data_IF_784776696281
#
_entry.id   IF_784776696281
#
_cell.length_a   1.000
_cell.length_b   1.000
_cell.length_c   1.000
_cell.angle_alpha   90.00
_cell.angle_beta   90.00
_cell.angle_gamma   90.00
#
_symmetry.space_group_name_H-M   'P 1'
#
loop_
_entity.id
_entity.type
_entity.pdbx_description
1 polymer ?
#
# COMPACT_ATOMS: atom_id res chain seq x y z
N UNK A 1 -10.90 -13.94 -8.04
CA UNK A 1 -9.83 -15.27 -7.67
C UNK A 1 -8.87 -15.41 -8.15
N UNK A 2 -7.12 -14.78 -7.13
CA UNK A 2 -6.13 -14.74 -7.65
C UNK A 2 -5.73 -16.14 -6.64
N UNK A 3 -4.79 -17.12 -6.91
CA UNK A 3 -4.19 -18.14 -6.07
C UNK A 3 -2.67 -18.42 -6.01
N UNK A 4 -2.20 -18.88 -4.97
CA UNK A 4 -1.01 -19.31 -4.95
C UNK A 4 -0.95 -20.96 -5.40
N UNK A 5 -0.49 -21.53 -6.21
CA UNK A 5 -0.74 -22.75 -6.23
C UNK A 5 0.84 -23.56 -6.34
N UNK A 6 0.86 -24.59 -6.02
CA UNK A 6 1.72 -25.41 -5.73
C UNK A 6 2.37 -26.20 -6.82
N UNK A 7 3.22 -25.96 -7.38
CA UNK A 7 3.43 -27.22 -8.99
C UNK A 7 4.17 -28.02 -8.78
N UNK A 8 4.00 -29.25 -8.96
CA UNK A 8 4.27 -30.49 -9.41
C UNK A 8 4.41 -30.88 -10.78
N UNK A 9 5.72 -30.70 -11.28
CA UNK A 9 6.57 -31.02 -12.54
C UNK A 9 6.44 -32.51 -12.61
N UNK A 10 5.73 -33.20 -13.78
CA UNK A 10 6.41 -34.74 -14.10
C UNK A 10 7.04 -34.47 -15.36
N UNK A 11 8.43 -34.84 -15.20
CA UNK A 11 9.11 -34.44 -15.95
C UNK A 11 8.89 -35.57 -17.57
N UNK A 12 8.78 -36.72 -16.74
CA UNK A 12 9.00 -37.55 -18.00
C UNK A 12 7.68 -37.46 -18.90
N UNK A 13 6.56 -37.11 -18.26
CA UNK A 13 5.30 -36.91 -18.84
C UNK A 13 4.91 -35.76 -19.77
N UNK A 14 5.73 -34.65 -19.29
CA UNK A 14 6.09 -33.55 -19.87
C UNK A 14 4.55 -32.63 -18.94
N UNK A 15 4.04 -33.10 -18.40
CA UNK A 15 2.54 -32.58 -17.32
C UNK A 15 3.10 -31.94 -16.49
N UNK A 16 2.35 -30.73 -15.82
CA UNK A 16 2.71 -29.93 -14.46
C UNK A 16 1.40 -29.95 -14.12
N UNK A 17 1.30 -30.70 -12.69
CA UNK A 17 0.23 -30.35 -11.69
C UNK A 17 0.28 -29.63 -11.01
N UNK A 18 -1.00 -28.69 -10.69
CA UNK A 18 -1.24 -27.70 -10.00
C UNK A 18 -2.43 -27.82 -8.84
N UNK A 19 -1.32 -28.06 -7.69
CA UNK A 19 -1.87 -28.50 -6.30
C UNK A 19 -3.58 -27.82 -6.20
N UNK A 20 -4.45 -27.43 -6.29
CA UNK A 20 -5.71 -26.63 -5.75
C UNK A 20 -6.13 -26.69 -4.54
N UNK A 21 -6.11 -28.11 -4.02
CA UNK A 21 -6.83 -27.98 -2.59
C UNK A 21 -8.38 -28.08 -2.76
N UNK A 22 -8.56 -26.85 -1.89
CA UNK A 22 -10.00 -26.58 -1.53
C UNK A 22 -10.59 -25.52 -2.40
N UNK A 23 -9.58 -25.31 -3.85
CA UNK A 23 -10.17 -24.58 -4.78
C UNK A 23 -10.75 -25.55 -5.95
N UNK A 24 -10.56 -26.42 -5.67
CA UNK A 24 -10.64 -27.63 -7.07
C UNK A 24 -12.44 -27.44 -7.22
N UNK A 25 -13.13 -26.69 -6.59
CA UNK A 25 -14.47 -27.07 -6.68
C UNK A 25 -14.85 -25.27 -7.15
N UNK A 26 -14.17 -24.55 -7.46
CA UNK A 26 -14.24 -23.21 -8.27
C UNK A 26 -13.52 -23.30 -9.54
N UNK A 27 -12.86 -24.62 -9.59
CA UNK A 27 -12.36 -24.86 -11.07
C UNK A 27 -13.10 -25.67 -11.66
N UNK A 28 -13.49 -25.09 -13.35
CA UNK A 28 -14.60 -25.84 -14.40
C UNK A 28 -13.27 -26.58 -15.35
N UNK A 29 -14.43 -27.43 -15.51
CA UNK A 29 -14.05 -28.64 -17.01
C UNK A 29 -13.60 -27.46 -18.06
N UNK A 30 -12.66 -27.33 -18.88
CA UNK A 30 -12.83 -26.72 -19.89
C UNK A 30 -11.93 -24.82 -19.71
N UNK A 31 -11.77 -24.73 -18.04
CA UNK A 31 -11.64 -23.34 -17.47
C UNK A 31 -10.08 -22.80 -18.22
N UNK A 32 -9.66 -21.55 -18.71
CA UNK A 32 -8.48 -21.04 -19.07
C UNK A 32 -7.97 -20.65 -17.86
N UNK A 33 -6.69 -20.67 -17.62
CA UNK A 33 -6.53 -20.15 -16.43
C UNK A 33 -4.64 -19.59 -16.96
N UNK A 34 -4.87 -18.12 -16.69
CA UNK A 34 -3.86 -17.67 -16.72
C UNK A 34 -2.75 -17.63 -15.70
N UNK A 35 -1.06 -18.42 -15.69
CA UNK A 35 -0.47 -18.73 -14.49
C UNK A 35 1.02 -17.73 -15.01
N UNK A 36 1.10 -17.02 -13.53
CA UNK A 36 2.33 -16.05 -13.88
C UNK A 36 3.11 -16.81 -12.49
N UNK A 37 4.53 -15.71 -12.23
CA UNK A 37 5.30 -16.30 -10.97
C UNK A 37 4.46 -15.79 -10.07
N UNK A 38 4.82 -16.26 -9.16
CA UNK A 38 4.68 -15.56 -7.34
C UNK A 38 5.22 -14.20 -6.95
N UNK A 39 4.52 -13.22 -7.47
CA UNK A 39 5.76 -11.43 -7.17
C UNK A 39 6.27 -11.36 -5.69
N UNK A 40 7.31 -10.76 -5.32
CA UNK A 40 8.16 -10.73 -4.24
C UNK A 40 7.16 -10.62 -3.11
N UNK A 41 5.96 -9.59 -3.22
CA UNK A 41 4.81 -9.57 -2.38
C UNK A 41 4.16 -10.57 -1.33
N UNK A 42 4.08 -11.10 -2.18
CA UNK A 42 3.42 -12.45 -1.57
C UNK A 42 4.43 -13.71 -1.96
N UNK A 43 6.01 -13.79 -1.80
CA UNK A 43 7.12 -14.72 -1.16
C UNK A 43 6.66 -15.56 -0.09
N UNK A 44 6.51 -14.74 0.83
CA UNK A 44 6.05 -15.84 2.25
C UNK A 44 4.40 -16.28 1.79
N UNK A 45 3.58 -15.91 1.11
CA UNK A 45 2.03 -16.18 1.55
C UNK A 45 2.05 -17.56 1.12
N UNK A 46 1.32 -18.10 2.22
CA UNK A 46 0.85 -19.91 1.67
C UNK A 46 0.21 -20.15 0.80
N UNK A 47 0.48 -21.46 -0.07
CA UNK A 47 -0.46 -21.58 -1.24
C UNK A 47 -1.75 -22.00 -0.62
N UNK A 48 -2.86 -21.15 -1.73
CA UNK A 48 -4.11 -21.26 -1.60
C UNK A 48 -5.01 -19.36 -1.93
N UNK A 49 -6.10 -19.48 -1.92
CA UNK A 49 -6.83 -18.59 -2.35
C UNK A 49 -5.69 -17.34 -1.37
N UNK A 50 -5.75 -16.06 -2.74
CA UNK A 50 -5.42 -15.23 -1.90
C UNK A 50 -6.48 -14.15 -1.94
N UNK A 51 -6.65 -13.36 -0.85
CA UNK A 51 -7.79 -12.36 -0.66
C UNK A 51 -7.90 -11.28 -1.31
N UNK A 52 -9.09 -11.43 -2.21
CA UNK A 52 -9.31 -10.16 -3.37
C UNK A 52 -9.86 -8.68 -2.33
N UNK A 53 -9.70 -8.50 -1.24
CA UNK A 53 -9.40 -7.62 -0.22
C UNK A 53 -8.45 -6.97 0.16
N UNK A 54 -8.21 -6.04 0.26
CA UNK A 54 -7.19 -4.80 0.09
C UNK A 54 -6.12 -4.94 -0.59
N UNK A 55 -5.30 -3.71 -0.24
CA UNK A 55 -4.25 -3.59 -1.30
C UNK A 55 -2.98 -4.03 -0.51
N UNK A 56 -2.23 -5.08 -1.30
CA UNK A 56 -1.10 -5.68 -0.33
C UNK A 56 0.35 -4.25 -0.28
N UNK A 57 0.75 -3.72 -0.77
CA UNK A 57 1.29 -2.77 -0.78
C UNK A 57 1.59 -1.41 0.50
N UNK A 58 0.08 -1.72 0.67
CA UNK A 58 -0.44 -1.02 1.97
C UNK A 58 0.38 -1.74 3.23
N UNK A 59 0.47 -2.84 2.99
CA UNK A 59 1.26 -3.76 4.10
C UNK A 59 2.75 -3.59 4.43
N UNK A 60 3.18 -3.24 3.33
CA UNK A 60 5.10 -2.58 3.32
C UNK A 60 5.08 -2.13 4.90
N UNK A 61 5.97 -2.44 5.62
CA UNK A 61 5.91 -1.80 6.53
C UNK A 61 7.17 -0.66 6.33
N UNK A 62 8.18 -0.86 5.35
CA UNK A 62 9.24 0.61 4.37
C UNK A 62 8.18 1.47 3.70
N UNK A 63 6.98 1.52 3.65
CA UNK A 63 6.18 2.41 3.11
C UNK A 63 5.48 2.97 4.61
N UNK A 64 5.30 3.15 5.29
CA UNK A 64 4.52 3.46 6.88
C UNK A 64 5.13 4.86 7.02
N UNK A 65 6.28 4.99 6.85
CA UNK A 65 6.90 6.60 6.86
C UNK A 65 6.18 7.40 5.40
N UNK A 66 5.73 7.39 4.77
CA UNK A 66 5.02 7.49 3.46
C UNK A 66 3.88 8.19 3.87
N UNK A 67 2.91 6.71 4.14
CA UNK A 67 1.30 6.65 4.61
C UNK A 67 1.31 7.87 5.55
N UNK A 68 2.12 8.10 6.39
CA UNK A 68 2.18 9.34 7.68
C UNK A 68 2.26 10.26 7.21
N UNK A 69 3.39 10.58 6.45
CA UNK A 69 3.26 12.27 5.40
C UNK A 69 1.99 12.97 5.78
N UNK A 70 1.74 14.26 5.83
CA UNK A 70 0.51 15.07 5.96
C UNK A 70 0.41 15.78 4.55
N UNK A 71 1.73 15.74 4.09
CA UNK A 71 1.73 16.18 2.42
C UNK A 71 1.11 15.21 1.61
N UNK A 72 1.07 13.84 2.06
CA UNK A 72 0.69 12.42 1.03
C UNK A 72 -0.94 12.17 1.10
N UNK A 73 -1.41 12.66 2.65
CA UNK A 73 -2.59 12.82 3.21
C UNK A 73 -3.08 13.44 2.32
N UNK A 74 -2.60 14.74 2.63
CA UNK A 74 -3.60 16.01 1.88
C UNK A 74 -3.45 15.87 0.27
N UNK A 75 -2.58 15.15 -0.62
CA UNK A 75 -2.67 14.79 -1.94
C UNK A 75 -3.84 13.59 -2.50
N UNK A 76 -4.17 12.69 -1.03
CA UNK A 76 -5.02 11.98 -1.09
C UNK A 76 -6.41 12.64 -1.37
N UNK A 77 -6.60 13.60 -0.79
CA UNK A 77 -7.83 14.10 -0.26
C UNK A 77 -8.07 14.28 1.17
N UNK A 78 -7.11 14.71 1.41
CA UNK A 78 -6.95 14.66 3.24
C UNK A 78 -7.86 13.90 4.37
N UNK A 79 -8.14 14.62 5.73
CA UNK A 79 -8.60 13.23 6.74
C UNK A 79 -10.08 13.38 6.06
N UNK A 80 -10.86 14.01 5.42
CA UNK A 80 -12.46 14.07 5.03
C UNK A 80 -12.41 13.05 4.23
N UNK A 81 -11.39 12.80 3.19
CA UNK A 81 -11.30 11.46 1.95
C UNK A 81 -11.40 10.47 2.86
N UNK A 82 -10.45 10.49 3.81
CA UNK A 82 -10.09 9.17 4.47
C UNK A 82 -11.47 8.60 5.32
N UNK A 83 -12.19 9.63 6.35
CA UNK A 83 -13.18 9.69 7.08
C UNK A 83 -14.04 8.63 5.78
N UNK A 84 -14.98 9.66 4.59
CA UNK A 84 -15.55 9.11 3.64
C UNK A 84 -15.01 7.35 3.33
N UNK A 85 -13.91 7.27 2.80
CA UNK A 85 -13.32 5.99 2.58
C UNK A 85 -13.43 5.29 4.12
N UNK A 86 -13.35 5.17 5.00
CA UNK A 86 -13.85 4.65 6.06
C UNK A 86 -14.97 4.04 6.27
N UNK A 87 -15.97 5.41 6.29
CA UNK A 87 -17.42 4.82 6.15
C UNK A 87 -18.35 4.26 5.54
N UNK A 88 -17.45 3.10 4.31
CA UNK A 88 -17.83 2.63 3.70
C UNK A 88 -17.67 0.91 3.93
N UNK A 89 -16.54 0.88 5.25
CA UNK A 89 -16.10 -0.18 5.77
C UNK A 89 -17.24 -0.69 6.43
N UNK A 90 -18.52 -1.74 6.24
CA UNK A 90 -19.84 -2.32 6.18
C UNK A 90 -19.62 -3.15 7.89
N UNK A 91 -18.22 -3.36 8.66
CA UNK A 91 -18.22 -3.64 9.92
C UNK A 91 -17.31 -2.96 10.88
N UNK A 92 -17.73 -3.36 12.20
CA UNK A 92 -17.12 -2.59 13.11
C UNK A 92 -15.48 -3.27 12.98
N UNK A 93 -14.29 -2.57 13.00
CA UNK A 93 -13.12 -2.18 13.13
C UNK A 93 -12.48 -2.69 14.76
N UNK A 94 -13.34 -2.53 15.50
CA UNK A 94 -12.33 -2.99 16.98
C UNK A 94 -12.65 -4.52 16.73
N UNK A 95 -11.71 -5.16 17.60
CA UNK A 95 -11.43 -6.49 17.69
C UNK A 95 -12.43 -6.29 19.64
N UNK A 96 -12.65 -7.60 19.77
CA UNK A 96 -13.52 -7.59 20.94
C UNK A 96 -12.50 -7.59 22.02
N UNK A 97 -11.59 -6.81 22.24
CA UNK A 97 -10.69 -5.77 23.29
C UNK A 97 -11.59 -5.40 23.91
N UNK A 98 -12.98 -5.44 24.54
CA UNK A 98 -13.23 -4.54 25.96
C UNK A 98 -14.83 -4.44 25.91
N UNK A 99 -15.76 -4.77 25.14
CA UNK A 99 -16.88 -4.75 25.30
C UNK A 99 -17.42 -5.97 24.27
N UNK A 100 -17.90 -7.29 25.57
CA UNK A 100 -17.72 -9.02 25.37
C UNK A 100 -18.59 -8.53 23.97
N UNK A 101 -18.39 -9.35 22.72
CA UNK A 101 -19.19 -10.22 22.29
C UNK A 101 -20.08 -9.42 21.18
N UNK A 102 -20.73 -8.39 21.50
CA UNK A 102 -21.89 -8.08 20.61
C UNK A 102 -21.71 -6.40 20.17
N UNK A 103 -21.17 -6.68 18.67
CA UNK A 103 -21.39 -5.43 18.07
C UNK A 103 -22.96 -5.02 17.13
N UNK A 104 -23.19 -3.75 18.23
CA UNK A 104 -24.64 -3.15 17.58
C UNK A 104 -24.49 -2.78 15.88
N UNK A 105 -25.00 -2.85 15.49
CA UNK A 105 -25.14 -2.56 13.98
C UNK A 105 -25.31 -1.03 13.47
N UNK A 106 -26.04 -0.20 14.24
CA UNK A 106 -25.40 1.41 14.19
C UNK A 106 -24.00 1.47 14.29
N UNK A 107 -23.36 2.19 13.31
CA UNK A 107 -21.84 2.13 12.75
C UNK A 107 -21.67 3.63 12.99
N UNK A 108 -20.48 4.10 13.21
CA UNK A 108 -20.48 5.41 13.33
C UNK A 108 -18.71 5.24 12.62
N UNK A 109 -18.06 7.01 12.08
CA UNK A 109 -16.91 6.70 11.39
C UNK A 109 -16.25 7.60 12.76
N UNK A 110 -15.51 7.67 13.82
CA UNK A 110 -15.07 8.36 14.42
C UNK A 110 -13.29 8.67 13.91
N UNK A 111 -12.88 10.01 13.62
CA UNK A 111 -12.07 11.08 13.20
C UNK A 111 -11.28 11.59 14.46
N UNK A 112 -9.85 11.29 14.29
CA UNK A 112 -8.89 11.40 15.33
C UNK A 112 -8.22 13.02 15.11
N UNK A 113 -7.72 13.57 16.19
CA UNK A 113 -7.68 15.02 16.15
C UNK A 113 -6.26 14.74 15.27
N UNK A 114 -5.59 13.97 14.86
CA UNK A 114 -4.06 14.19 13.80
C UNK A 114 -4.67 13.34 12.51
N UNK A 115 -6.57 13.16 12.35
CA UNK A 115 -6.68 12.97 10.77
C UNK A 115 -6.79 11.79 10.71
N UNK A 116 -6.71 10.84 11.85
CA UNK A 116 -7.05 9.51 11.43
C UNK A 116 -8.33 9.04 11.48
N UNK A 117 -8.84 7.91 10.72
CA UNK A 117 -10.10 7.23 10.90
C UNK A 117 -10.13 6.08 11.03
N UNK A 118 -11.23 5.69 12.26
CA UNK A 118 -11.98 4.29 12.14
C UNK A 118 -13.24 3.85 12.12
N UNK A 119 -13.72 2.96 11.47
CA UNK A 119 -15.16 2.25 11.41
C UNK A 119 -15.48 1.85 12.80
N UNK A 120 -16.12 2.11 13.33
CA UNK A 120 -16.62 1.79 14.67
C UNK A 120 -18.31 1.49 15.09
N UNK A 121 -18.53 0.33 15.85
CA UNK A 121 -20.23 0.50 16.17
C UNK A 121 -20.06 1.45 17.42
N UNK A 122 -21.31 2.23 17.31
CA UNK A 122 -21.80 3.14 18.66
C UNK A 122 -21.49 2.59 19.84
N UNK A 123 -21.05 1.41 20.33
CA UNK A 123 -20.83 1.01 21.43
C UNK A 123 -18.89 0.86 21.52
N UNK A 124 -18.52 0.86 20.62
CA UNK A 124 -17.32 0.55 20.55
C UNK A 124 -16.83 2.07 20.55
N UNK A 125 -17.13 2.81 20.30
CA UNK A 125 -16.97 4.32 19.36
C UNK A 125 -16.69 5.03 21.05
N UNK A 126 -17.78 4.62 21.47
CA UNK A 126 -17.88 5.42 23.00
C UNK A 126 -16.85 5.10 23.89
N UNK A 127 -16.26 3.62 23.89
CA UNK A 127 -14.90 2.79 24.77
C UNK A 127 -13.61 3.57 24.50
N UNK A 128 -13.60 4.08 23.37
CA UNK A 128 -12.65 4.69 22.59
C UNK A 128 -12.59 5.81 23.00
N UNK A 129 -13.46 6.91 22.91
CA UNK A 129 -14.29 8.33 22.39
C UNK A 129 -13.10 9.42 23.45
N UNK A 130 -13.10 8.89 24.80
CA UNK A 130 -12.53 9.73 26.37
C UNK A 130 -11.19 8.93 26.02
N UNK A 131 -10.85 8.03 25.43
CA UNK A 131 -9.26 7.53 25.31
C UNK A 131 -8.24 8.05 23.78
N UNK A 132 -9.41 9.06 23.46
CA UNK A 132 -8.53 9.14 22.08
C UNK A 132 -8.19 8.10 21.21
N UNK A 133 -8.58 7.19 20.87
CA UNK A 133 -8.70 5.82 20.38
C UNK A 133 -7.59 5.44 20.36
N UNK A 134 -6.71 5.36 21.09
CA UNK A 134 -4.99 5.09 20.82
C UNK A 134 -4.96 4.07 20.90
N UNK A 135 -5.81 3.06 21.38
CA UNK A 135 -5.92 1.28 21.17
C UNK A 135 -5.97 0.76 19.64
N UNK A 136 -6.12 2.24 19.20
CA UNK A 136 -7.06 1.91 17.49
C UNK A 136 -5.69 1.98 16.32
N UNK A 137 -4.69 2.62 17.04
CA UNK A 137 -3.64 3.28 16.49
C UNK A 137 -3.34 2.25 14.95
N UNK A 138 -3.01 0.90 14.93
CA UNK A 138 -2.70 0.13 14.29
C UNK A 138 -3.74 -0.12 13.62
N UNK A 139 -4.93 -0.33 13.69
CA UNK A 139 -6.43 -0.42 12.70
C UNK A 139 -5.96 1.22 12.33
N UNK A 140 -6.04 2.61 12.51
CA UNK A 140 -6.19 3.80 11.98
C UNK A 140 -4.88 3.76 11.17
N UNK A 141 -3.79 2.96 11.49
CA UNK A 141 -2.56 3.39 10.22
C UNK A 141 -3.09 2.81 9.17
N UNK A 142 -3.19 1.35 8.87
CA UNK A 142 -3.85 0.55 8.44
C UNK A 142 -4.96 1.05 7.43
N UNK A 143 -5.32 1.65 7.75
CA UNK A 143 -7.04 2.43 7.20
C UNK A 143 -6.35 3.43 6.38
N UNK A 144 -5.04 4.14 6.65
CA UNK A 144 -4.68 5.46 6.15
C UNK A 144 -4.01 4.88 4.83
N UNK A 145 -3.11 3.72 5.12
CA UNK A 145 -2.66 2.98 3.91
C UNK A 145 -2.84 2.63 3.13
N UNK A 146 -4.15 1.57 3.10
CA UNK A 146 -4.55 0.90 2.51
C UNK A 146 -6.23 2.37 1.53
N UNK A 147 -6.02 3.26 2.33
CA UNK A 147 -7.01 3.88 1.78
C UNK A 147 -6.20 5.10 0.68
N UNK A 148 -4.97 5.14 1.07
CA UNK A 148 -3.90 6.16 -0.13
C UNK A 148 -3.68 5.01 -1.19
N UNK A 149 -3.11 3.82 -1.16
CA UNK A 149 -2.53 2.91 -2.02
C UNK A 149 -4.27 3.18 -2.69
N UNK A 150 -5.68 3.01 -2.40
CA UNK A 150 -6.97 2.88 -3.52
C UNK A 150 -7.36 4.04 -4.04
N UNK A 151 -6.91 5.16 -3.23
CA UNK A 151 -6.85 6.54 -3.81
C UNK A 151 -5.72 6.90 -4.87
N UNK A 152 -4.66 6.55 -5.37
CA UNK A 152 -3.96 6.23 -5.92
C UNK A 152 -4.31 5.25 -7.12
N UNK A 153 -4.57 4.11 -6.73
CA UNK A 153 -5.39 3.04 -8.02
C UNK A 153 -6.57 3.75 -8.72
N UNK A 154 -7.58 4.45 -8.27
CA UNK A 154 -8.62 5.52 -8.64
C UNK A 154 -8.12 6.52 -9.13
N UNK A 155 -6.97 7.33 -8.98
CA UNK A 155 -6.41 8.63 -9.62
C UNK A 155 -5.92 8.06 -10.72
N UNK A 156 -5.37 6.94 -10.71
CA UNK A 156 -4.68 6.19 -12.05
C UNK A 156 -5.25 5.56 -13.40
N UNK A 157 -6.57 6.02 -12.74
CA UNK A 157 -7.94 5.09 -13.47
C UNK A 157 -7.92 3.41 -13.51
N UNK A 158 -6.91 2.86 -12.71
CA UNK A 158 -6.96 1.24 -12.52
C UNK A 158 -8.26 0.63 -12.10
N UNK A 159 -7.96 -0.84 -12.36
CA UNK A 159 -9.82 -1.71 -12.43
C UNK A 159 -9.60 -1.63 -10.63
N UNK A 160 -10.90 -1.99 -10.24
CA UNK A 160 -10.94 -1.75 -9.02
C UNK A 160 -10.68 -3.04 -7.79
N UNK A 161 -9.95 -3.99 -8.96
CA UNK A 161 -9.76 -5.06 -8.49
C UNK A 161 -8.12 -5.01 -8.56
N UNK A 162 -7.45 -4.49 -8.98
CA UNK A 162 -6.19 -3.89 -9.49
C UNK A 162 -5.32 -3.67 -8.02
N UNK A 163 -4.14 -4.17 -7.92
CA UNK A 163 -2.97 -4.49 -7.22
C UNK A 163 -1.82 -3.02 -7.33
N UNK A 164 -2.12 -2.56 -6.67
CA UNK A 164 -1.49 -1.24 -7.10
C UNK A 164 0.31 -1.80 -6.83
N UNK A 165 1.27 -1.61 -7.90
CA UNK A 165 2.84 -1.95 -7.82
C UNK A 165 3.81 -0.76 -7.09
N UNK A 166 4.94 -0.94 -6.94
CA UNK A 166 5.63 0.44 -6.57
C UNK A 166 5.92 1.45 -7.45
N UNK A 167 5.88 0.95 -8.80
CA UNK A 167 5.94 2.62 -10.10
C UNK A 167 4.80 3.17 -10.01
N UNK A 168 3.88 1.79 -9.67
CA UNK A 168 2.37 3.28 -9.76
C UNK A 168 1.93 3.68 -8.55
N UNK A 169 2.28 3.04 -7.34
CA UNK A 169 2.38 4.38 -6.48
C UNK A 169 3.26 5.13 -6.75
N UNK A 170 4.69 4.79 -7.31
CA UNK A 170 5.81 6.30 -7.18
C UNK A 170 4.96 7.21 -8.07
N UNK A 171 4.79 7.09 -9.39
CA UNK A 171 4.01 7.52 -10.52
C UNK A 171 2.66 8.60 -9.86
N UNK A 172 2.01 8.05 -9.24
CA UNK A 172 0.88 8.80 -8.04
C UNK A 172 1.47 9.73 -7.65
N UNK A 173 2.43 9.62 -6.89
CA UNK A 173 3.22 10.28 -6.03
C UNK A 173 4.18 11.28 -6.71
N UNK A 174 4.50 11.27 -8.51
CA UNK A 174 5.18 12.15 -8.83
C UNK A 174 3.77 12.71 -9.33
N UNK A 175 2.24 12.52 -9.61
CA UNK A 175 2.03 13.41 -10.54
C UNK A 175 1.17 14.41 -9.40
N UNK A 176 1.48 14.35 -7.67
CA UNK A 176 0.69 14.85 -6.74
C UNK A 176 1.79 15.60 -6.10
N UNK A 177 2.89 15.52 -6.60
CA UNK A 177 4.22 16.66 -6.26
C UNK A 177 4.90 16.16 -5.23
N UNK A 178 4.52 15.04 -4.41
CA UNK A 178 4.73 13.80 -3.17
C UNK A 178 5.69 12.74 -2.99
N UNK A 179 6.89 13.03 -4.28
CA UNK A 179 7.66 12.07 -4.55
C UNK A 179 8.92 11.70 -3.49
N UNK A 180 9.02 12.88 -2.70
CA UNK A 180 10.09 12.74 -1.52
C UNK A 180 9.82 12.20 -0.18
N UNK A 181 8.22 12.63 -0.66
CA UNK A 181 7.73 11.42 0.84
C UNK A 181 8.33 10.16 0.65
N UNK A 182 8.47 9.27 -0.40
CA UNK A 182 8.41 8.30 -0.35
C UNK A 182 10.27 7.87 -0.53
N UNK A 183 10.21 6.58 0.61
CA UNK A 183 11.52 6.37 0.73
C UNK A 183 12.59 5.54 0.34
N UNK A 184 13.78 6.41 0.51
CA UNK A 184 14.76 5.81 -1.06
C UNK A 184 14.94 4.83 -1.08
N UNK A 185 15.27 3.76 -0.11
CA UNK A 185 15.47 2.52 -0.39
C UNK A 185 14.06 1.67 -0.57
N UNK A 186 12.86 2.20 -0.96
CA UNK A 186 11.89 1.82 -1.42
C UNK A 186 11.79 2.24 -2.77
N UNK A 187 12.57 3.19 -3.32
CA UNK A 187 12.18 3.64 -4.59
C UNK A 187 13.66 3.04 -5.08
N UNK A 188 14.64 2.59 -4.46
CA UNK A 188 15.88 1.99 -5.41
C UNK A 188 15.25 -0.15 -5.59
N UNK A 189 14.02 -0.21 -4.87
CA UNK A 189 13.51 -1.75 -5.54
C UNK A 189 13.17 -1.39 -7.01
N UNK A 190 12.32 -0.45 -7.34
CA UNK A 190 12.50 -0.52 -8.74
C UNK A 190 12.94 0.43 -9.76
N UNK A 191 13.80 1.09 -9.29
CA UNK A 191 14.84 2.17 -9.89
C UNK A 191 16.26 1.70 -9.68
N UNK A 192 17.31 1.95 -10.72
CA UNK A 192 18.31 2.09 -10.35
C UNK A 192 19.09 3.04 -9.82
N UNK A 193 18.93 3.49 -8.47
CA UNK A 193 19.49 4.83 -7.73
C UNK A 193 20.60 4.46 -7.14
N UNK A 194 21.65 4.92 -7.14
CA UNK A 194 22.99 4.49 -6.46
C UNK A 194 23.00 4.67 -5.48
N UNK A 195 23.82 3.71 -4.64
CA UNK A 195 23.53 3.71 -2.71
C UNK A 195 24.23 4.68 -2.29
N UNK A 196 23.91 4.97 -1.29
CA UNK A 196 24.34 5.83 -0.41
C UNK A 196 25.70 5.52 -0.06
N UNK A 197 26.95 6.51 -0.53
CA UNK A 197 28.31 5.74 -0.16
C UNK A 197 28.18 6.35 1.63
N UNK A 198 28.34 5.21 2.38
CA UNK A 198 28.16 5.48 3.50
C UNK A 198 29.80 5.98 3.79
N UNK A 199 30.16 6.45 4.32
CA UNK A 199 31.65 7.76 3.98
C UNK A 199 31.69 7.46 5.68
N UNK A 200 32.77 5.94 5.70
CA UNK A 200 33.27 5.56 6.88
C UNK A 200 34.75 6.10 6.89
N UNK A 201 35.05 6.77 7.98
CA UNK A 201 36.36 7.38 8.39
C UNK A 201 36.76 8.51 8.33
N UNK A 202 38.05 9.03 8.09
CA UNK A 202 38.45 10.68 7.90
C UNK A 202 38.38 10.81 6.25
N UNK A 203 37.51 11.63 5.77
CA UNK A 203 37.47 12.21 4.40
C UNK A 203 38.33 13.14 4.15
N UNK A 204 39.23 13.61 3.50
CA UNK A 204 39.91 14.31 2.97
C UNK A 204 38.59 15.95 2.53
N UNK A 205 38.81 17.05 2.83
CA UNK A 205 38.19 17.66 1.92
C UNK A 205 37.93 18.05 0.75
N UNK A 206 38.98 17.38 0.31
CA UNK A 206 39.35 17.35 -0.97
C UNK A 206 38.82 16.32 -2.22
N UNK A 207 38.44 15.57 -1.75
CA UNK A 207 37.49 13.67 -1.83
C UNK A 207 35.88 14.11 -1.87
N UNK A 208 35.64 15.16 -1.46
CA UNK A 208 34.15 15.17 -1.19
C UNK A 208 33.57 15.85 -2.53
N UNK A 209 33.04 14.87 -3.64
CA UNK A 209 32.51 15.99 -4.92
C UNK A 209 31.35 16.83 -4.60
N UNK A 210 31.19 17.70 -4.81
CA UNK A 210 30.09 18.34 -4.74
C UNK A 210 29.04 18.58 -5.61
N UNK A 211 29.53 17.71 -6.90
CA UNK A 211 28.66 17.89 -7.88
C UNK A 211 27.88 16.14 -7.89
N UNK A 212 28.26 15.49 -7.29
CA UNK A 212 27.77 13.61 -6.61
C UNK A 212 26.49 13.95 -6.54
N UNK A 213 25.73 13.31 -7.42
CA UNK A 213 23.90 13.42 -7.46
C UNK A 213 23.72 12.42 -6.15
N UNK A 214 23.49 12.55 -5.26
CA UNK A 214 22.74 11.86 -3.64
C UNK A 214 21.40 10.46 -4.66
N UNK A 215 20.83 9.96 -4.29
CA UNK A 215 19.55 9.58 -4.79
C UNK A 215 18.47 10.35 -4.45
N UNK A 216 18.42 11.10 -3.61
CA UNK A 216 17.34 12.24 -3.44
C UNK A 216 17.18 13.61 -4.46
N UNK A 217 18.60 13.82 -4.95
CA UNK A 217 18.89 14.92 -5.99
C UNK A 217 18.10 13.91 -7.21
N UNK A 218 18.51 12.91 -7.52
CA UNK A 218 17.86 12.39 -8.38
C UNK A 218 16.78 12.24 -8.91
N UNK A 219 16.13 12.02 -7.90
CA UNK A 219 14.48 11.65 -7.67
C UNK A 219 13.75 13.18 -7.70
N UNK A 220 14.31 14.96 -7.14
CA UNK A 220 13.80 15.73 -7.39
C UNK A 220 14.11 16.29 -8.74
N UNK A 221 15.39 16.07 -9.55
CA UNK A 221 15.21 16.13 -11.11
C UNK A 221 14.20 15.65 -11.81
N UNK A 222 14.00 14.53 -11.31
CA UNK A 222 12.88 13.51 -12.62
C UNK A 222 11.64 14.53 -12.33
N UNK A 223 11.21 14.50 -10.91
CA UNK A 223 10.27 15.04 -10.24
C UNK A 223 10.13 16.55 -10.95
N UNK A 224 11.14 17.35 -11.27
CA UNK A 224 10.96 19.02 -11.59
C UNK A 224 10.64 18.98 -13.25
N UNK A 225 11.36 18.06 -14.16
CA UNK A 225 11.21 17.31 -15.53
C UNK A 225 9.97 17.35 -15.44
N UNK A 226 9.07 16.46 -14.73
CA UNK A 226 7.81 15.48 -14.98
C UNK A 226 6.68 17.20 -14.97
N UNK A 227 7.30 18.03 -13.65
CA UNK A 227 6.12 19.10 -13.58
C UNK A 227 6.33 20.17 -15.00
N UNK A 228 7.49 20.40 -15.60
CA UNK A 228 7.80 21.03 -16.19
C UNK A 228 7.32 20.74 -17.80
N UNK A 229 7.65 19.34 -18.14
CA UNK A 229 6.58 17.96 -19.01
C UNK A 229 5.02 18.41 -18.68
N UNK A 230 4.32 18.58 -17.37
CA UNK A 230 3.29 18.63 -17.32
C UNK A 230 2.29 19.64 -17.88
N UNK A 231 3.05 20.82 -17.34
CA UNK A 231 2.77 22.42 -18.16
C UNK A 231 3.07 22.69 -19.07
N UNK A 232 3.66 21.94 -20.31
CA UNK A 232 3.77 22.25 -21.59
C UNK A 232 2.98 21.43 -22.51
N UNK A 233 1.69 20.52 -21.81
CA UNK A 233 0.28 20.13 -22.53
C UNK A 233 -0.44 20.92 -22.85
N UNK A 234 -0.43 21.47 -23.93
CA UNK A 234 -1.94 22.34 -24.18
C UNK A 234 -3.27 21.78 -24.05
N UNK A 235 -4.24 22.63 -23.53
CA UNK A 235 -5.60 22.16 -22.96
C UNK A 235 -6.39 21.08 -24.21
#
# INVERSE_FOLDING_TARGET
MRAILTAFPQNGARVTLLKSGNLTNRLRDGQRIMICDVPRQLENTPAGEIPDSGQWLAQDEALQSFFSDSRVINAAGGPEGLSRWVSRIPDCQCADTGAGGDHVVNLTTAQTQDGGAVRLCHACDNVHYMKGYRDLSDIITRNRAEWIVDYARMSLRLEREHQVTLPELFCWAVLRGVTDAIPTNVIRRFASLPEDEVLTGTIKEADINPWQLSARQTVQIVEKKAVEGIVSIPP
#
